data_IF_744148691414
#
_entry.id   IF_744148691414
#
_cell.length_a   1.000
_cell.length_b   1.000
_cell.length_c   1.000
_cell.angle_alpha   90.00
_cell.angle_beta   90.00
_cell.angle_gamma   90.00
#
_symmetry.space_group_name_H-M   'P 1'
#
loop_
_entity.id
_entity.type
_entity.pdbx_description
1 polymer ?
#
# COMPACT_ATOMS: atom_id res chain seq x y z
N UNK A 1 10.81 -14.87 -4.59
CA UNK A 1 12.23 -14.12 -5.29
C UNK A 1 12.15 -12.11 -5.36
N UNK A 2 10.73 -12.16 -6.09
CA UNK A 2 10.31 -10.91 -6.16
C UNK A 2 9.65 -9.63 -4.92
N UNK A 3 9.97 -10.38 -3.48
CA UNK A 3 9.38 -9.75 -2.64
C UNK A 3 10.84 -8.83 -2.38
N UNK A 4 12.59 -9.26 -2.44
CA UNK A 4 13.57 -9.00 -2.28
C UNK A 4 14.36 -8.58 -2.67
N UNK A 5 14.14 -8.36 -4.16
CA UNK A 5 14.79 -7.48 -5.77
C UNK A 5 14.27 -6.05 -5.72
N UNK A 6 14.98 -5.26 -6.38
CA UNK A 6 14.41 -4.25 -7.03
C UNK A 6 13.78 -4.46 -7.91
N UNK A 7 13.06 -3.72 -9.03
CA UNK A 7 12.01 -4.06 -10.10
C UNK A 7 13.01 -4.50 -11.71
N UNK A 8 14.28 -3.76 -11.45
CA UNK A 8 15.32 -3.84 -12.56
C UNK A 8 15.75 -5.15 -12.59
N UNK A 9 17.02 -5.65 -11.11
CA UNK A 9 16.81 -7.01 -10.70
C UNK A 9 15.73 -8.27 -11.29
N UNK A 10 14.58 -8.12 -10.79
CA UNK A 10 13.19 -9.02 -11.20
C UNK A 10 13.07 -9.05 -12.57
N UNK A 11 13.22 -7.44 -13.52
CA UNK A 11 13.14 -7.96 -14.38
C UNK A 11 14.22 -8.76 -15.44
N UNK A 12 15.59 -8.36 -14.95
CA UNK A 12 16.68 -9.27 -15.03
C UNK A 12 16.37 -10.88 -15.01
N UNK A 13 16.14 -10.80 -13.94
CA UNK A 13 15.94 -12.61 -13.42
C UNK A 13 14.80 -13.29 -14.19
N UNK A 14 13.65 -12.64 -14.51
CA UNK A 14 12.70 -13.06 -15.07
C UNK A 14 12.99 -13.36 -16.63
N UNK A 15 13.59 -12.53 -17.01
CA UNK A 15 14.18 -12.55 -18.22
C UNK A 15 15.07 -13.48 -18.62
N UNK A 16 16.68 -13.82 -17.81
CA UNK A 16 17.01 -15.23 -17.35
C UNK A 16 16.19 -16.02 -17.55
N UNK A 17 15.36 -16.46 -16.48
CA UNK A 17 14.37 -17.47 -16.38
C UNK A 17 13.71 -18.04 -17.41
N UNK A 18 13.05 -16.83 -18.38
CA UNK A 18 12.29 -16.91 -19.32
C UNK A 18 13.07 -18.09 -20.49
N UNK A 19 13.79 -17.93 -20.74
CA UNK A 19 15.35 -18.72 -21.59
C UNK A 19 15.34 -19.87 -21.07
N UNK A 20 15.51 -20.31 -19.71
CA UNK A 20 15.94 -21.74 -19.52
C UNK A 20 14.82 -22.58 -19.10
N UNK A 21 13.56 -22.00 -18.53
CA UNK A 21 12.47 -22.97 -18.20
C UNK A 21 11.43 -23.29 -19.08
N UNK A 22 11.57 -24.76 -18.96
CA UNK A 22 10.88 -25.60 -20.21
C UNK A 22 9.25 -25.59 -19.39
N UNK A 23 8.99 -25.74 -18.47
CA UNK A 23 7.64 -25.96 -17.51
C UNK A 23 6.69 -24.52 -17.62
N UNK A 24 5.77 -24.77 -18.56
CA UNK A 24 4.85 -24.19 -18.56
C UNK A 24 3.61 -23.48 -17.67
N UNK A 25 3.49 -24.28 -16.37
CA UNK A 25 3.00 -23.71 -15.80
C UNK A 25 3.65 -23.05 -14.72
N UNK A 26 5.07 -23.10 -14.59
CA UNK A 26 6.09 -22.04 -13.77
C UNK A 26 6.15 -21.03 -14.25
N UNK A 27 6.19 -21.16 -16.08
CA UNK A 27 6.06 -19.68 -16.44
C UNK A 27 5.23 -19.14 -16.65
N UNK A 28 3.89 -19.47 -16.74
CA UNK A 28 3.01 -18.61 -16.52
C UNK A 28 2.50 -17.82 -15.00
N UNK A 29 2.86 -18.28 -14.17
CA UNK A 29 2.75 -18.61 -12.65
C UNK A 29 4.07 -16.80 -12.52
N UNK A 30 5.08 -17.33 -13.06
CA UNK A 30 5.90 -16.12 -13.30
C UNK A 30 5.70 -14.95 -13.51
N UNK A 31 5.18 -14.94 -14.82
CA UNK A 31 4.56 -13.95 -15.92
C UNK A 31 3.36 -13.18 -14.81
N UNK A 32 2.33 -13.74 -14.59
CA UNK A 32 1.59 -13.07 -14.05
C UNK A 32 1.90 -12.62 -12.86
N UNK A 33 2.79 -12.88 -11.89
CA UNK A 33 3.27 -12.26 -11.23
C UNK A 33 4.38 -10.68 -11.09
N UNK A 34 5.15 -11.09 -12.46
CA UNK A 34 5.72 -10.16 -13.13
C UNK A 34 4.93 -9.16 -13.59
N UNK A 35 4.10 -9.55 -14.22
CA UNK A 35 2.85 -8.81 -14.35
C UNK A 35 2.37 -7.86 -13.76
N UNK A 36 2.14 -8.22 -12.96
CA UNK A 36 1.59 -7.50 -10.99
C UNK A 36 2.34 -6.56 -10.88
N UNK A 37 3.50 -6.98 -10.99
CA UNK A 37 4.84 -6.08 -9.81
C UNK A 37 4.87 -5.14 -11.04
N UNK A 38 5.13 -5.25 -12.44
CA UNK A 38 5.24 -4.32 -13.30
C UNK A 38 4.57 -2.89 -13.44
N UNK A 39 3.24 -3.23 -13.52
CA UNK A 39 1.79 -2.67 -13.02
C UNK A 39 1.84 -1.88 -12.09
N UNK A 40 2.54 -2.10 -10.88
CA UNK A 40 3.10 -1.12 -9.55
C UNK A 40 3.86 -0.11 -9.57
N UNK A 41 4.55 -0.21 -10.98
CA UNK A 41 6.01 0.26 -10.54
C UNK A 41 5.58 2.28 -10.38
N UNK A 42 6.37 2.82 -9.42
CA UNK A 42 6.08 3.79 -9.90
C UNK A 42 6.23 5.23 -11.20
N UNK A 43 5.18 5.74 -11.06
CA UNK A 43 4.89 6.84 -12.43
C UNK A 43 3.73 5.83 -13.63
N UNK A 44 3.15 4.67 -12.95
CA UNK A 44 2.59 3.96 -13.43
C UNK A 44 0.66 4.52 -12.81
N UNK A 45 -0.25 4.46 -13.16
CA UNK A 45 -1.19 4.64 -12.50
C UNK A 45 -1.87 3.37 -11.78
N UNK A 46 -2.29 3.90 -10.34
CA UNK A 46 -2.73 3.61 -9.31
C UNK A 46 -4.06 2.30 -9.66
N UNK A 47 -4.07 1.40 -8.94
CA UNK A 47 -5.27 0.10 -9.28
C UNK A 47 -6.59 1.07 -8.94
N UNK A 48 -7.19 1.23 -9.46
CA UNK A 48 -8.53 1.55 -9.52
C UNK A 48 -9.15 0.96 -8.04
N UNK A 49 -9.55 1.60 -6.92
CA UNK A 49 -9.99 1.31 -6.13
C UNK A 49 -11.36 2.14 -5.69
N UNK A 50 -12.06 0.82 -5.32
CA UNK A 50 -13.64 1.18 -4.79
C UNK A 50 -14.31 0.50 -3.68
N UNK A 51 -14.30 0.86 -2.55
CA UNK A 51 -14.27 0.12 -1.34
C UNK A 51 -15.58 1.23 -0.29
N UNK A 52 -16.30 0.25 0.60
CA UNK A 52 -16.46 0.55 1.43
C UNK A 52 -16.06 1.73 2.90
N UNK A 53 -16.43 2.72 3.65
CA UNK A 53 -16.10 3.44 4.39
C UNK A 53 -16.70 2.86 5.84
N UNK A 54 -17.02 3.04 7.26
CA UNK A 54 -17.61 2.96 8.02
C UNK A 54 -18.71 3.03 8.39
N UNK A 55 -19.35 4.00 7.67
CA UNK A 55 -20.57 4.26 7.39
C UNK A 55 -21.02 3.74 6.30
N UNK A 56 -20.77 2.85 5.34
CA UNK A 56 -21.53 2.08 4.15
C UNK A 56 -21.16 2.99 2.74
N UNK A 57 -20.24 4.24 3.02
CA UNK A 57 -20.41 5.16 1.66
C UNK A 57 -19.02 4.53 0.84
N UNK A 58 -19.62 4.68 -0.60
CA UNK A 58 -18.70 3.99 -1.33
C UNK A 58 -17.62 4.90 -1.55
N UNK A 59 -16.61 4.93 -1.55
CA UNK A 59 -15.42 5.92 -1.67
C UNK A 59 -13.83 5.22 -2.57
N UNK A 60 -13.71 5.99 -3.47
CA UNK A 60 -12.64 5.91 -4.46
C UNK A 60 -11.44 6.43 -5.01
N UNK A 61 -10.26 5.87 -4.84
CA UNK A 61 -9.10 6.60 -4.81
C UNK A 61 -8.96 7.71 -5.47
N UNK A 62 -9.96 7.83 -6.68
CA UNK A 62 -10.04 8.91 -7.79
C UNK A 62 -10.59 10.57 -7.20
N UNK A 63 -11.26 9.93 -6.10
CA UNK A 63 -12.07 11.12 -4.83
C UNK A 63 -11.07 11.89 -4.53
N UNK A 64 -9.58 11.88 -4.19
CA UNK A 64 -8.21 12.34 -3.48
C UNK A 64 -7.53 12.58 -4.82
N UNK A 65 -8.18 12.96 -5.90
CA UNK A 65 -7.27 13.46 -7.16
C UNK A 65 -6.43 14.87 -6.56
N UNK A 66 -5.33 15.30 -6.67
CA UNK A 66 -5.01 16.63 -6.35
C UNK A 66 -3.93 16.48 -4.58
N UNK A 67 -4.35 14.91 -3.83
CA UNK A 67 -3.68 15.21 -2.75
C UNK A 67 -3.01 13.83 -3.16
N UNK A 68 -2.06 13.85 -2.21
CA UNK A 68 -0.72 12.13 -1.84
C UNK A 68 -1.91 11.36 -0.85
N UNK A 69 -1.96 10.35 -1.25
CA UNK A 69 -2.83 9.71 -0.54
C UNK A 69 -1.69 7.96 -0.32
N UNK A 70 -1.22 7.83 1.50
CA UNK A 70 -1.01 6.75 2.23
C UNK A 70 -1.54 6.11 2.38
N UNK A 71 -1.39 4.61 1.22
CA UNK A 71 -2.47 3.51 1.78
C UNK A 71 -1.75 2.93 2.52
N UNK A 72 -2.24 2.25 3.66
CA UNK A 72 -1.46 1.24 4.82
C UNK A 72 -2.89 0.03 4.31
N UNK A 73 -2.41 -1.29 3.89
CA UNK A 73 -3.08 -2.34 4.04
C UNK A 73 -3.06 -2.97 5.65
N UNK A 74 -3.40 -3.22 6.45
CA UNK A 74 -3.74 -3.49 7.66
C UNK A 74 -4.73 -4.62 7.82
N UNK A 75 -4.41 -5.22 9.09
CA UNK A 75 -5.25 -6.49 9.50
C UNK A 75 -5.47 -6.13 11.00
N UNK A 76 -6.96 -6.88 11.74
CA UNK A 76 -7.21 -6.63 13.34
C UNK A 76 -6.18 -7.62 13.97
N UNK A 77 -5.68 -8.74 13.07
CA UNK A 77 -5.10 -9.61 14.16
C UNK A 77 -3.55 -9.39 13.82
N UNK A 78 -3.03 -8.29 13.02
CA UNK A 78 -1.66 -7.88 12.47
C UNK A 78 -0.92 -7.28 13.60
N UNK A 79 0.01 -7.83 14.58
CA UNK A 79 0.18 -7.35 15.04
C UNK A 79 1.40 -5.99 15.12
N UNK A 80 2.37 -6.22 13.59
CA UNK A 80 2.96 -5.15 13.68
C UNK A 80 1.93 -4.33 13.12
N UNK A 81 1.49 -3.60 12.52
CA UNK A 81 0.31 -3.20 12.25
C UNK A 81 -0.29 -2.35 13.43
N UNK A 82 -0.60 -3.18 14.73
CA UNK A 82 -1.36 -2.25 15.26
C UNK A 82 0.00 -1.49 15.84
N UNK A 83 1.36 -1.85 16.38
CA UNK A 83 2.08 -1.75 16.86
C UNK A 83 2.69 0.13 16.18
N UNK A 84 2.31 0.24 14.56
CA UNK A 84 2.53 1.45 13.94
C UNK A 84 1.75 2.42 14.23
N UNK A 85 0.03 1.92 14.80
CA UNK A 85 -0.81 2.91 15.09
C UNK A 85 -0.55 3.03 16.68
N UNK A 86 -0.28 2.69 17.74
CA UNK A 86 -0.01 3.11 18.80
C UNK A 86 1.27 3.90 19.13
N UNK A 87 2.33 3.80 18.57
CA UNK A 87 3.62 4.36 18.68
C UNK A 87 3.79 5.38 17.40
N UNK A 88 3.55 5.76 16.65
CA UNK A 88 3.70 6.12 15.52
C UNK A 88 2.81 7.18 14.58
N UNK A 89 1.84 6.59 14.53
CA UNK A 89 1.14 7.08 13.39
C UNK A 89 0.63 8.67 13.72
N UNK A 90 0.52 9.48 15.08
CA UNK A 90 0.31 10.30 15.11
C UNK A 90 1.53 11.05 15.30
N UNK A 91 2.64 10.97 15.71
CA UNK A 91 3.83 11.34 15.45
C UNK A 91 3.94 11.53 13.74
N UNK A 92 3.62 10.57 12.74
CA UNK A 92 3.68 10.94 11.56
C UNK A 92 2.65 11.72 10.92
N UNK A 93 1.65 11.86 11.49
CA UNK A 93 0.34 12.82 11.45
C UNK A 93 0.73 14.26 11.43
N UNK A 94 1.68 14.56 12.55
CA UNK A 94 2.25 15.67 12.61
C UNK A 94 2.92 16.37 12.26
N UNK A 95 4.04 14.95 12.08
CA UNK A 95 5.31 15.45 11.25
C UNK A 95 5.40 16.38 9.87
N UNK A 96 4.00 15.62 9.25
CA UNK A 96 3.42 15.71 7.26
C UNK A 96 2.18 16.77 7.74
N UNK A 97 1.69 17.31 8.87
CA UNK A 97 0.27 18.22 8.72
C UNK A 97 -0.01 19.06 7.91
N UNK A 98 1.33 19.81 7.19
CA UNK A 98 1.42 21.12 6.26
C UNK A 98 1.29 20.32 4.99
N UNK A 99 1.51 19.30 4.53
CA UNK A 99 1.05 18.66 3.21
C UNK A 99 0.08 17.72 3.04
N UNK A 100 -0.75 17.92 2.20
CA UNK A 100 -1.93 17.52 1.52
C UNK A 100 -1.93 15.90 1.26
N UNK A 101 -1.91 15.28 2.35
CA UNK A 101 -1.34 13.91 2.35
C UNK A 101 -3.21 13.34 3.15
N UNK A 102 -4.10 12.28 2.23
CA UNK A 102 -4.70 11.45 2.65
C UNK A 102 -4.19 10.23 3.60
N UNK A 103 -4.47 9.82 4.95
CA UNK A 103 -4.15 8.76 5.09
C UNK A 103 -5.50 7.67 4.86
N UNK A 104 -5.06 6.53 3.87
CA UNK A 104 -6.09 5.63 3.75
C UNK A 104 -5.54 3.90 4.54
N UNK A 105 -6.75 3.91 5.34
CA UNK A 105 -6.38 2.46 6.08
C UNK A 105 -7.38 1.39 5.07
N UNK A 106 -6.65 -0.09 4.76
CA UNK A 106 -7.83 -0.27 4.28
C UNK A 106 -7.45 -1.99 5.22
N UNK A 107 -8.23 -2.45 5.80
CA UNK A 107 -8.77 -3.91 6.45
C UNK A 107 -8.46 -4.67 5.46
N UNK A 108 -8.00 -5.91 5.69
CA UNK A 108 -8.28 -7.18 5.17
C UNK A 108 -8.32 -8.06 5.56
N UNK A 109 -8.00 -8.26 6.86
CA UNK A 109 -8.13 -9.73 7.56
C UNK A 109 -9.42 -10.17 8.27
N UNK A 110 -10.36 -8.61 8.41
CA UNK A 110 -11.56 -8.80 9.49
C UNK A 110 -12.81 -8.40 8.85
N UNK A 111 -13.86 -8.93 9.02
CA UNK A 111 -15.16 -8.91 8.77
C UNK A 111 -15.67 -7.27 9.81
N UNK A 112 -16.72 -6.62 9.52
CA UNK A 112 -16.94 -5.24 9.56
C UNK A 112 -17.11 -4.67 10.92
N UNK A 113 -17.62 -5.71 11.69
CA UNK A 113 -17.52 -5.18 13.14
C UNK A 113 -16.27 -5.24 13.79
N UNK A 114 -15.46 -6.39 13.83
CA UNK A 114 -14.19 -6.22 14.52
C UNK A 114 -13.28 -4.98 13.70
N UNK A 115 -13.16 -4.58 12.68
CA UNK A 115 -12.83 -3.87 11.91
C UNK A 115 -13.13 -2.25 12.70
N UNK A 116 -14.57 -2.50 12.73
CA UNK A 116 -15.00 -0.93 13.42
C UNK A 116 -14.42 -0.68 14.65
N UNK A 117 -14.52 -1.86 15.48
CA UNK A 117 -14.03 -1.66 16.75
C UNK A 117 -12.66 -1.48 16.93
N UNK A 118 -11.78 -2.26 15.77
CA UNK A 118 -10.40 -1.69 16.13
C UNK A 118 -10.25 0.13 15.62
N UNK A 119 -11.17 0.21 14.32
CA UNK A 119 -11.01 1.99 14.00
C UNK A 119 -11.04 2.84 15.73
N UNK A 120 -12.04 2.30 15.94
CA UNK A 120 -12.33 3.33 17.38
C UNK A 120 -11.39 3.05 18.50
N UNK A 121 -11.30 1.53 18.83
CA UNK A 121 -9.87 1.19 19.82
C UNK A 121 -8.26 1.85 19.46
N UNK A 122 -8.31 1.75 18.31
CA UNK A 122 -6.77 2.68 17.88
C UNK A 122 -6.95 4.25 17.40
N UNK A 123 -8.20 4.98 17.48
CA UNK A 123 -8.24 6.25 17.15
C UNK A 123 -7.78 6.70 15.69
N UNK A 124 -8.24 5.68 14.42
CA UNK A 124 -7.34 5.57 13.13
C UNK A 124 -8.34 6.86 12.84
N UNK A 125 -7.73 8.38 12.63
CA UNK A 125 -8.15 9.45 12.02
C UNK A 125 -7.74 9.04 10.26
N UNK A 126 -8.65 9.49 9.58
CA UNK A 126 -8.64 9.27 8.23
C UNK A 126 -9.47 8.26 7.27
N UNK A 127 -8.70 8.50 6.30
CA UNK A 127 -9.80 6.87 5.43
C UNK A 127 -10.15 5.97 5.97
N UNK A 128 -11.31 5.43 6.44
CA UNK A 128 -11.20 3.62 6.63
C UNK A 128 -12.08 2.93 5.87
N UNK A 129 -11.46 1.91 5.42
CA UNK A 129 -11.55 0.79 4.11
C UNK A 129 -12.02 -0.15 4.83
N UNK A 130 -12.83 -1.29 3.89
CA UNK A 130 -12.43 -2.89 3.95
C UNK A 130 -12.67 -3.59 2.86
N UNK A 131 -11.87 -4.46 3.02
CA UNK A 131 -11.38 -5.42 1.67
C UNK A 131 -11.00 -7.18 2.47
N UNK A 132 -12.46 -7.31 2.80
CA UNK A 132 -12.46 -8.31 3.34
C UNK A 132 -12.32 -9.48 2.70
N UNK A 133 -11.60 -10.87 2.94
CA UNK A 133 -11.32 -11.87 2.34
C UNK A 133 -9.41 -11.79 1.99
N UNK A 134 -9.34 -10.67 1.86
CA UNK A 134 -7.38 -10.47 1.89
C UNK A 134 -7.12 -10.77 0.27
N UNK A 135 -6.12 -11.80 0.12
CA UNK A 135 -5.50 -12.55 -1.10
C UNK A 135 -6.60 -12.64 -2.21
N UNK A 136 -7.79 -13.15 -1.67
CA UNK A 136 -9.44 -12.87 -2.77
C UNK A 136 -10.01 -12.14 -2.90
N UNK A 137 -9.90 -11.06 -2.23
CA UNK A 137 -10.44 -9.95 -2.70
C UNK A 137 -9.73 -8.83 -3.80
N UNK A 138 -10.28 -8.54 -4.91
CA UNK A 138 -9.76 -7.84 -6.18
C UNK A 138 -8.53 -6.68 -5.54
N UNK A 139 -9.38 -5.73 -4.73
CA UNK A 139 -7.89 -4.62 -4.82
C UNK A 139 -6.61 -5.40 -4.03
N UNK A 140 -6.64 -6.35 -3.15
CA UNK A 140 -5.58 -6.86 -2.71
C UNK A 140 -4.92 -7.11 -3.73
N UNK A 141 -5.23 -8.03 -5.10
CA UNK A 141 -4.69 -8.83 -5.87
C UNK A 141 -4.01 -7.75 -6.78
N UNK A 142 -4.90 -6.84 -6.85
CA UNK A 142 -4.27 -5.30 -8.12
C UNK A 142 -3.51 -4.95 -7.44
N UNK A 143 -3.00 -4.81 -5.90
CA UNK A 143 -2.40 -3.93 -5.39
C UNK A 143 -0.92 -5.37 -4.93
N UNK A 144 -1.05 -6.63 -5.36
CA UNK A 144 -0.31 -7.31 -4.86
C UNK A 144 0.18 -7.33 -3.35
N UNK A 145 -0.74 -7.21 -2.53
CA UNK A 145 -1.01 -7.39 -1.31
C UNK A 145 -0.47 -8.69 -0.84
N UNK A 146 0.79 -9.21 -0.83
CA UNK A 146 1.36 -10.13 -0.36
C UNK A 146 1.50 -10.79 1.53
N UNK A 147 1.17 -9.36 2.14
CA UNK A 147 1.45 -9.30 3.60
C UNK A 147 1.39 -8.21 4.18
N UNK A 148 1.15 -8.22 5.24
CA UNK A 148 0.86 -7.17 6.20
C UNK A 148 1.61 -6.84 7.18
N UNK A 149 1.67 -5.77 7.58
CA UNK A 149 1.52 -4.16 7.08
C UNK A 149 2.04 -3.86 5.41
N UNK A 150 1.32 -3.71 4.79
CA UNK A 150 1.96 -2.91 3.34
C UNK A 150 1.55 -1.72 2.85
N UNK A 151 2.33 -0.50 3.01
CA UNK A 151 2.35 0.61 2.53
C UNK A 151 3.10 1.20 1.14
N UNK A 152 1.88 1.70 0.38
CA UNK A 152 1.71 3.10 -0.85
C UNK A 152 1.76 3.68 -0.81
N UNK A 153 2.04 4.70 -1.49
CA UNK A 153 2.34 6.20 -2.01
C UNK A 153 1.77 6.29 -3.01
N UNK A 154 0.69 7.18 -3.39
CA UNK A 154 0.14 7.75 -4.30
C UNK A 154 -0.12 9.45 -4.61
N UNK A 155 1.00 9.34 -5.71
CA UNK A 155 1.03 11.25 -6.08
C UNK A 155 -0.19 11.50 -6.54
N UNK A 156 -0.04 13.16 -6.53
CA UNK A 156 -1.13 14.25 -6.53
C UNK A 156 -2.01 13.56 -8.13
N UNK A 157 -1.36 13.03 -9.08
CA UNK A 157 -1.28 13.15 -10.11
C UNK A 157 -2.78 11.73 -10.22
N UNK A 158 -2.79 11.28 -9.58
CA UNK A 158 -3.06 9.63 -8.95
C UNK A 158 -2.18 8.90 -9.53
N UNK A 159 -1.08 8.75 -9.44
CA UNK A 159 0.16 7.65 -10.08
C UNK A 159 0.82 7.26 -8.77
N UNK A 160 1.29 5.90 -9.16
CA UNK A 160 1.95 4.90 -7.80
C UNK A 160 3.25 5.80 -7.92
N UNK A 161 3.65 6.60 -6.53
CA UNK A 161 4.98 7.82 -5.96
C UNK A 161 5.87 6.77 -5.74
N UNK A 162 5.39 5.95 -4.38
CA UNK A 162 5.99 4.64 -4.07
C UNK A 162 5.49 3.38 -3.97
N UNK A 163 6.20 2.43 -4.77
CA UNK A 163 5.33 1.07 -4.87
C UNK A 163 5.50 -0.03 -3.64
N UNK A 164 6.64 0.50 -2.37
CA UNK A 164 6.88 -0.51 -1.66
C UNK A 164 7.28 0.97 -0.63
N UNK A 165 6.34 1.47 0.01
CA UNK A 165 6.94 2.54 1.27
C UNK A 165 6.86 2.17 2.32
N UNK A 166 7.71 2.83 3.22
CA UNK A 166 8.51 2.34 4.29
C UNK A 166 7.21 2.84 5.53
N UNK A 167 7.00 2.19 6.26
CA UNK A 167 6.41 2.21 7.75
C UNK A 167 6.08 3.93 8.36
N UNK A 168 6.04 4.21 9.20
CA UNK A 168 5.61 5.51 9.42
C UNK A 168 6.54 5.31 10.76
N UNK A 169 7.26 4.43 11.61
CA UNK A 169 8.15 3.87 12.42
C UNK A 169 9.58 4.14 11.58
N UNK A 170 10.03 3.85 10.31
CA UNK A 170 10.88 4.17 9.88
C UNK A 170 11.07 5.50 9.23
N UNK A 171 9.92 5.96 8.65
CA UNK A 171 9.73 7.05 7.88
C UNK A 171 10.71 8.23 8.98
N UNK A 172 9.89 7.77 10.23
CA UNK A 172 10.06 9.43 11.47
C UNK A 172 11.56 8.92 11.92
N UNK A 173 12.27 7.51 11.78
CA UNK A 173 13.25 7.77 12.12
C UNK A 173 14.77 7.93 11.07
N UNK A 174 14.22 8.13 9.29
CA UNK A 174 14.99 8.46 8.83
C UNK A 174 15.82 9.72 8.61
N UNK A 175 14.89 10.72 9.60
CA UNK A 175 15.64 12.25 9.59
C UNK A 175 15.23 13.41 8.39
N UNK A 176 14.34 12.70 7.14
CA UNK A 176 13.99 13.48 6.43
C UNK A 176 15.25 13.08 5.33
N UNK A 177 15.52 11.11 5.33
CA UNK A 177 15.93 11.17 4.29
C UNK A 177 15.19 10.41 3.72
N UNK A 178 14.07 9.53 4.12
CA UNK A 178 13.48 8.49 3.35
C UNK A 178 12.93 8.74 2.08
N UNK A 179 13.01 7.62 0.88
CA UNK A 179 12.02 8.28 -0.56
C UNK A 179 10.85 8.75 -0.39
N UNK A 180 9.81 8.58 1.08
CA UNK A 180 8.75 9.66 1.39
C UNK A 180 9.17 10.81 1.39
N UNK A 181 10.05 11.63 2.36
CA UNK A 181 10.10 12.77 2.24
C UNK A 181 10.59 13.35 1.24
N UNK A 182 11.52 12.39 0.27
CA UNK A 182 11.95 13.02 -1.24
C UNK A 182 10.98 13.64 -2.13
N UNK A 183 9.85 12.17 -1.72
CA UNK A 183 8.73 12.84 -2.81
C UNK A 183 7.56 13.58 -2.39
N UNK A 184 7.53 13.84 -0.91
CA UNK A 184 6.67 14.91 -0.68
C UNK A 184 7.23 16.11 -0.57
N UNK A 185 8.50 16.63 -0.45
CA UNK A 185 8.90 17.51 -0.13
C UNK A 185 9.78 18.25 -1.44
N UNK A 186 9.95 17.45 -2.64
CA UNK A 186 10.16 17.58 -3.87
C UNK A 186 8.69 17.96 -4.78
N UNK A 187 7.67 17.94 -3.81
CA UNK A 187 6.39 18.53 -4.81
C UNK A 187 5.54 19.66 -4.27
N UNK A 188 6.55 20.68 -3.46
CA UNK A 188 6.22 21.82 -2.97
C UNK A 188 6.25 22.87 -4.21
#
# INVERSE_FOLDING_TARGET
>A
AFTYYDFGETTFVYGEFKKICENNDYLKALESRYTRASALQPGNPAPATELKDENGKTVRLSDFKGKFVYIDFWGVGCGPCIHEFKNSKEQFAEKYKDYDIVYMYICVDSGEKAWKDAIAKYDLKGVNLIAEGWEKHPVCQAYNVQGIPHYMLIGKDGNIAIDKCDRPSSILSSNGRSKFDKVIQGSK
#
